data_IF_873397195036
#
_entry.id   IF_873397195036
#
_cell.length_a   1.000
_cell.length_b   1.000
_cell.length_c   1.000
_cell.angle_alpha   90.00
_cell.angle_beta   90.00
_cell.angle_gamma   90.00
#
_symmetry.space_group_name_H-M   'P 1'
#
loop_
_entity.id
_entity.type
_entity.pdbx_description
1 polymer ?
#
# COMPACT_ATOMS: atom_id res chain seq x y z
N UNK A 1 1.62 -8.97 2.68
CA UNK A 1 1.15 -7.85 1.44
C UNK A 1 0.49 -6.82 1.65
N UNK A 2 0.08 -5.51 1.20
CA UNK A 2 -0.91 -4.66 1.23
C UNK A 2 -1.08 -3.91 0.25
N UNK A 3 -2.34 -2.77 0.01
CA UNK A 3 -2.74 -2.34 -1.15
C UNK A 3 -1.88 -1.40 -1.28
N UNK A 4 -1.62 -0.51 -2.27
CA UNK A 4 -1.40 0.92 -2.29
C UNK A 4 -1.72 1.84 -2.37
N UNK A 5 -1.35 3.06 -1.17
CA UNK A 5 -2.82 3.89 -0.95
C UNK A 5 -2.61 4.98 -2.48
N UNK A 6 -3.82 5.86 -2.63
CA UNK A 6 -4.10 6.45 -3.35
C UNK A 6 -4.51 6.30 -4.81
N UNK A 7 -5.09 5.48 -4.70
CA UNK A 7 -5.98 4.58 -5.76
C UNK A 7 -7.52 4.62 -5.93
N UNK A 8 -8.11 5.37 -4.88
CA UNK A 8 -9.77 5.33 -4.44
C UNK A 8 -10.04 6.19 -5.35
N UNK A 9 -9.60 7.59 -5.05
CA UNK A 9 -10.46 8.52 -6.07
C UNK A 9 -9.54 9.28 -6.44
N UNK A 10 -10.17 10.82 -6.94
CA UNK A 10 -9.34 11.95 -7.98
C UNK A 10 -8.04 11.40 -8.69
N UNK A 11 -8.34 10.41 -9.48
CA UNK A 11 -7.68 10.15 -10.37
C UNK A 11 -7.42 10.71 -11.59
N UNK A 12 -8.16 11.62 -11.78
CA UNK A 12 -8.40 12.46 -13.32
C UNK A 12 -6.68 13.46 -13.35
N UNK A 13 -5.87 13.83 -12.49
CA UNK A 13 -5.04 14.33 -12.57
C UNK A 13 -3.74 13.07 -12.82
N UNK A 14 -3.91 12.21 -12.35
CA UNK A 14 -2.49 10.93 -12.77
C UNK A 14 -2.73 10.14 -13.77
N UNK A 15 -1.05 10.40 -14.42
CA UNK A 15 -1.37 9.38 -15.57
C UNK A 15 -1.43 7.70 -15.52
N UNK A 16 -1.83 7.21 -16.64
CA UNK A 16 -2.49 6.03 -16.39
C UNK A 16 -1.55 4.46 -15.82
N UNK A 17 -0.09 5.19 -16.31
CA UNK A 17 1.65 4.59 -15.81
C UNK A 17 0.99 5.06 -14.25
N UNK A 18 0.64 5.93 -13.50
CA UNK A 18 1.02 6.15 -12.11
C UNK A 18 0.07 5.44 -11.05
N UNK A 19 -1.66 5.20 -12.44
CA UNK A 19 -2.54 4.46 -11.40
C UNK A 19 -2.18 3.12 -11.77
N UNK A 20 -1.42 2.64 -12.77
CA UNK A 20 -1.48 1.36 -13.42
C UNK A 20 -0.01 0.31 -11.91
N UNK A 21 0.66 1.58 -11.51
CA UNK A 21 1.74 0.86 -10.15
C UNK A 21 0.89 0.89 -9.21
N UNK A 22 0.16 1.45 -8.96
CA UNK A 22 -1.00 1.68 -7.60
C UNK A 22 -1.75 0.59 -7.65
N UNK A 23 -1.86 0.02 -8.82
CA UNK A 23 -2.77 -1.31 -8.84
C UNK A 23 -2.22 -2.94 -7.91
N UNK A 24 -0.95 -2.57 -7.73
CA UNK A 24 0.22 -4.19 -7.57
C UNK A 24 0.46 -3.66 -5.75
N UNK A 25 -0.07 -4.94 -5.30
CA UNK A 25 0.49 -5.32 -4.13
C UNK A 25 1.61 -4.69 -3.27
N UNK A 26 2.47 -4.26 -2.55
CA UNK A 26 3.84 -4.25 -1.75
C UNK A 26 3.67 -5.15 -0.57
N UNK A 27 5.29 -4.84 0.14
CA UNK A 27 5.37 -5.83 0.95
C UNK A 27 5.38 -4.79 2.09
N UNK A 28 5.50 -4.99 3.39
CA UNK A 28 5.70 -3.93 4.03
C UNK A 28 7.07 -3.57 4.47
N UNK A 29 7.46 -2.02 4.94
CA UNK A 29 8.34 -1.91 4.81
C UNK A 29 9.13 -2.29 6.46
N UNK A 30 10.50 -2.86 6.42
CA UNK A 30 11.42 -3.16 7.75
C UNK A 30 10.69 -2.33 9.10
N UNK A 31 10.96 -1.15 8.52
CA UNK A 31 10.77 -0.07 10.15
C UNK A 31 8.81 -0.48 10.64
N UNK A 32 7.91 -0.74 9.59
CA UNK A 32 6.43 -1.21 10.12
C UNK A 32 5.97 -2.17 10.27
N UNK A 33 7.19 -3.84 10.41
CA UNK A 33 7.15 -4.39 10.24
C UNK A 33 6.28 -5.08 12.35
N UNK A 34 7.03 -4.61 12.84
CA UNK A 34 6.89 -4.54 14.46
C UNK A 34 5.32 -4.03 14.70
N UNK A 35 4.91 -3.01 14.50
CA UNK A 35 3.32 -2.49 14.80
C UNK A 35 2.84 -3.33 13.92
N UNK A 36 2.78 -3.60 12.76
CA UNK A 36 2.08 -4.72 11.46
C UNK A 36 1.70 -5.99 12.56
N UNK A 37 3.03 -6.85 12.99
CA UNK A 37 2.71 -7.89 13.59
C UNK A 37 2.02 -7.57 15.00
N UNK A 38 2.20 -6.88 16.58
CA UNK A 38 1.29 -6.14 16.82
C UNK A 38 0.01 -6.31 16.69
N UNK A 39 -0.66 -5.49 15.68
CA UNK A 39 -1.76 -5.10 15.28
C UNK A 39 -2.49 -6.46 15.43
N UNK A 40 -2.06 -7.31 14.32
CA UNK A 40 -2.20 -8.95 14.41
C UNK A 40 -2.02 -9.81 15.04
N UNK A 41 -2.06 -9.32 16.59
CA UNK A 41 -1.94 -10.41 17.55
C UNK A 41 -0.70 -11.19 17.77
N UNK A 42 0.57 -11.34 16.54
CA UNK A 42 1.54 -12.10 16.64
C UNK A 42 3.18 -11.00 17.10
N UNK A 43 2.86 -12.03 17.82
CA UNK A 43 4.41 -11.82 18.76
C UNK A 43 5.69 -12.47 17.64
#
# INVERSE_FOLDING_TARGET
MHERAGKRHLLEHKSSRVTRRLSTESAAKPSTTFTAKRMLGLK
#
